data_IF_087799908816
#
_entry.id   IF_087799908816
#
_cell.length_a   1.000
_cell.length_b   1.000
_cell.length_c   1.000
_cell.angle_alpha   90.00
_cell.angle_beta   90.00
_cell.angle_gamma   90.00
#
_symmetry.space_group_name_H-M   'P 1'
#
loop_
_entity.id
_entity.type
_entity.pdbx_description
1 polymer ?
#
# COMPACT_ATOMS: atom_id res chain seq x y z
N UNK A 1 23.49 -0.67 -44.48
CA UNK A 1 22.49 0.45 -44.25
C UNK A 1 22.18 -0.21 -42.72
N UNK A 2 22.62 -0.30 -42.13
CA UNK A 2 21.82 -1.10 -40.97
C UNK A 2 20.76 0.18 -39.97
N UNK A 3 19.93 -0.23 -39.90
CA UNK A 3 18.87 0.60 -39.24
C UNK A 3 19.22 0.49 -37.88
N UNK A 4 19.97 1.38 -36.75
CA UNK A 4 19.91 1.35 -35.38
C UNK A 4 18.58 1.47 -34.91
N UNK A 5 17.37 0.61 -34.75
CA UNK A 5 16.85 1.14 -33.47
C UNK A 5 16.88 1.72 -32.58
N UNK A 6 17.39 2.64 -32.44
CA UNK A 6 17.22 3.38 -31.07
C UNK A 6 15.97 3.12 -30.55
N UNK A 7 16.18 2.13 -29.51
CA UNK A 7 15.09 1.98 -28.32
C UNK A 7 15.03 3.55 -27.56
N UNK A 8 13.97 4.68 -28.00
CA UNK A 8 13.68 5.52 -27.51
C UNK A 8 13.04 5.38 -25.71
N UNK A 9 13.93 4.94 -24.61
CA UNK A 9 13.68 4.75 -23.88
C UNK A 9 12.78 5.93 -23.32
N UNK A 10 11.21 5.09 -23.09
CA UNK A 10 10.14 5.43 -23.01
C UNK A 10 10.64 6.16 -21.82
N UNK A 11 10.35 7.54 -21.38
CA UNK A 11 10.65 8.29 -20.43
C UNK A 11 8.99 8.24 -19.61
N UNK A 12 8.84 7.19 -18.78
CA UNK A 12 7.86 6.95 -18.16
C UNK A 12 8.09 6.95 -16.46
N UNK A 13 6.86 7.86 -15.95
CA UNK A 13 7.19 8.04 -14.54
C UNK A 13 6.29 6.38 -13.96
N UNK A 14 6.09 5.63 -13.32
CA UNK A 14 5.33 4.76 -12.54
C UNK A 14 5.45 4.90 -11.05
N UNK A 15 4.57 5.02 -10.71
CA UNK A 15 4.04 5.13 -9.07
C UNK A 15 3.31 4.50 -8.62
N UNK A 16 3.23 3.65 -7.73
CA UNK A 16 2.75 2.70 -6.61
C UNK A 16 2.55 3.46 -5.08
N UNK A 17 1.48 3.29 -4.47
CA UNK A 17 0.93 3.52 -3.60
C UNK A 17 0.38 2.32 -3.19
N UNK A 18 0.26 2.09 -1.62
CA UNK A 18 -0.09 1.13 -0.70
C UNK A 18 -1.61 1.62 0.20
N UNK A 19 -2.39 1.65 0.02
CA UNK A 19 -3.58 2.56 0.69
C UNK A 19 -4.06 1.78 1.58
N UNK A 20 -3.92 1.63 2.81
CA UNK A 20 -4.72 1.12 3.38
C UNK A 20 -6.06 1.88 4.13
N UNK A 21 -7.47 1.39 3.71
CA UNK A 21 -8.24 2.01 4.37
C UNK A 21 -9.25 0.95 5.30
N UNK A 22 -9.36 1.11 6.43
CA UNK A 22 -9.88 0.71 7.48
C UNK A 22 -9.29 -1.16 7.27
N UNK A 23 -10.42 -1.84 7.41
CA UNK A 23 -9.76 -2.99 7.33
C UNK A 23 -8.97 -3.78 6.02
N UNK A 24 -9.55 -3.16 4.95
CA UNK A 24 -8.80 -3.26 3.68
C UNK A 24 -7.74 -2.47 3.01
N UNK A 25 -6.71 -2.89 2.19
CA UNK A 25 -5.65 -2.68 1.37
C UNK A 25 -5.79 -2.70 -0.08
N UNK A 26 -5.72 -0.93 -0.41
CA UNK A 26 -5.73 -0.93 -2.00
C UNK A 26 -4.62 -0.76 -2.45
N UNK A 27 -4.23 -0.92 -3.81
CA UNK A 27 -2.85 -0.91 -4.64
C UNK A 27 -3.57 0.26 -6.00
N UNK A 28 -2.45 1.54 -5.36
CA UNK A 28 -3.10 2.55 -6.69
C UNK A 28 -1.80 2.21 -7.38
N UNK A 29 -1.79 2.13 -8.72
CA UNK A 29 -0.90 2.31 -9.89
C UNK A 29 -1.30 3.59 -10.54
N UNK A 30 -0.50 4.65 -11.00
CA UNK A 30 -0.08 5.66 -11.58
C UNK A 30 1.12 5.62 -12.65
N UNK A 31 0.71 5.55 -13.83
CA UNK A 31 1.79 5.69 -14.62
C UNK A 31 1.73 7.15 -15.38
N UNK A 32 2.55 8.07 -16.31
CA UNK A 32 2.59 8.89 -16.90
C UNK A 32 4.04 8.82 -17.62
N UNK A 33 3.64 8.93 -19.30
CA UNK A 33 4.30 9.45 -20.33
C UNK A 33 4.97 10.83 -19.88
N UNK A 34 5.75 11.39 -19.66
CA UNK A 34 5.90 12.84 -18.96
C UNK A 34 6.80 13.43 -20.24
N UNK A 35 6.62 12.78 -21.46
CA UNK A 35 7.06 13.67 -23.22
C UNK A 35 5.75 14.27 -23.52
N UNK A 36 4.68 13.36 -23.25
CA UNK A 36 3.05 13.47 -23.66
C UNK A 36 2.03 13.79 -22.52
N UNK A 37 2.35 13.60 -21.45
CA UNK A 37 1.76 13.77 -20.23
C UNK A 37 0.77 12.53 -20.65
N UNK A 38 0.10 11.81 -21.37
CA UNK A 38 -0.67 10.68 -21.10
C UNK A 38 -0.31 9.84 -20.42
N UNK A 39 -1.58 9.38 -19.38
CA UNK A 39 -1.33 8.49 -18.30
C UNK A 39 -2.64 7.95 -17.71
N UNK A 40 -2.27 6.65 -16.98
CA UNK A 40 -3.08 5.74 -16.61
C UNK A 40 -3.32 5.70 -14.94
N UNK A 41 -4.13 5.19 -14.71
CA UNK A 41 -4.87 5.43 -13.47
C UNK A 41 -5.20 3.90 -12.85
N UNK A 42 -4.86 3.08 -12.33
CA UNK A 42 -5.65 1.76 -11.38
C UNK A 42 -5.93 1.94 -9.99
N UNK A 43 -6.63 1.28 -9.70
CA UNK A 43 -6.47 0.58 -8.33
C UNK A 43 -7.68 -0.92 -8.31
N UNK A 44 -6.81 -1.51 -7.22
CA UNK A 44 -7.01 -2.73 -7.86
C UNK A 44 -6.53 -4.01 -9.11
N UNK A 45 -5.65 -3.07 -9.96
CA UNK A 45 -5.64 -3.90 -11.57
C UNK A 45 -7.09 -2.70 -12.11
N UNK A 46 -8.06 -2.60 -11.78
CA UNK A 46 -8.94 -1.59 -12.31
C UNK A 46 -8.63 -0.41 -12.84
N UNK A 47 -8.98 -0.24 -13.96
CA UNK A 47 -8.57 0.91 -14.84
C UNK A 47 -9.89 2.02 -14.17
N UNK A 48 -8.97 3.09 -14.24
CA UNK A 48 -9.99 4.41 -13.89
C UNK A 48 -10.09 5.04 -14.77
N UNK A 49 -8.66 5.88 -15.76
CA UNK A 49 -8.70 5.48 -17.05
C UNK A 49 -7.23 5.59 -17.82
N UNK A 50 -7.25 5.78 -18.74
CA UNK A 50 -6.34 5.06 -19.75
C UNK A 50 -5.78 5.73 -20.80
N UNK A 51 -4.37 5.99 -21.22
CA UNK A 51 -3.81 6.68 -22.42
C UNK A 51 -4.35 8.28 -22.14
N UNK A 52 -4.66 8.88 -21.29
CA UNK A 52 -5.89 10.40 -21.22
C UNK A 52 -4.14 11.11 -20.70
N UNK A 53 -3.96 12.26 -21.88
CA UNK A 53 -3.35 13.23 -21.84
C UNK A 53 -4.05 14.53 -20.07
N UNK A 54 -2.90 13.83 -19.47
CA UNK A 54 -3.25 14.92 -18.20
C UNK A 54 -2.04 15.96 -18.06
N UNK A 55 -2.33 16.71 -17.95
CA UNK A 55 -1.21 18.33 -17.82
C UNK A 55 -1.92 18.85 -16.50
N UNK A 56 -2.85 18.44 -15.84
CA UNK A 56 -3.35 18.80 -14.44
C UNK A 56 -2.19 18.38 -13.43
N UNK A 57 -1.91 19.51 -12.45
CA UNK A 57 -1.31 19.46 -11.67
C UNK A 57 -1.91 18.48 -10.63
N UNK A 58 -3.38 18.30 -10.42
CA UNK A 58 -3.97 17.47 -9.98
C UNK A 58 -5.19 16.60 -10.13
N UNK A 59 -5.49 15.23 -9.98
CA UNK A 59 -6.34 14.19 -10.52
C UNK A 59 -6.95 13.82 -9.03
N UNK A 60 -7.93 13.73 -9.19
CA UNK A 60 -9.27 13.15 -8.08
C UNK A 60 -9.96 11.72 -8.82
N UNK A 61 -9.83 11.42 -7.21
CA UNK A 61 -10.38 9.81 -7.80
C UNK A 61 -11.20 9.33 -6.42
N UNK A 62 -12.02 8.30 -5.94
CA UNK A 62 -12.48 7.59 -5.09
C UNK A 62 -12.32 6.06 -4.93
N UNK A 63 -11.78 5.51 -3.55
CA UNK A 63 -12.22 4.53 -3.34
C UNK A 63 -13.07 4.34 -2.60
N UNK A 64 -14.02 3.20 -2.91
CA UNK A 64 -15.10 3.07 -1.72
C UNK A 64 -15.69 4.57 -1.60
N UNK A 65 -15.82 5.19 -0.36
CA UNK A 65 -16.49 6.49 -0.01
C UNK A 65 -15.19 7.40 -0.18
N UNK A 66 -14.03 7.21 0.40
CA UNK A 66 -12.54 7.74 0.57
C UNK A 66 -12.25 8.57 -0.67
N UNK A 67 -12.04 10.01 -0.31
CA UNK A 67 -11.48 10.88 -1.62
C UNK A 67 -9.89 10.22 -1.73
N UNK A 68 -9.64 10.46 -2.91
CA UNK A 68 -8.02 10.65 -3.53
C UNK A 68 -7.79 11.36 -4.30
N UNK A 69 -6.41 12.26 -3.89
CA UNK A 69 -5.74 13.06 -4.88
C UNK A 69 -4.49 12.81 -4.84
N UNK A 70 -4.11 11.96 -6.59
CA UNK A 70 -2.81 12.50 -7.06
C UNK A 70 -2.55 13.82 -7.33
N UNK A 71 -1.34 14.40 -7.20
CA UNK A 71 -0.66 15.41 -7.33
C UNK A 71 0.80 15.48 -7.69
N UNK A 72 1.03 15.76 -8.98
CA UNK A 72 2.09 16.13 -10.09
C UNK A 72 2.95 17.17 -9.63
N UNK A 73 3.99 17.45 -9.19
CA UNK A 73 4.42 18.78 -8.86
C UNK A 73 5.91 18.73 -10.00
N UNK A 74 6.04 19.95 -10.84
CA UNK A 74 7.10 19.72 -11.67
C UNK A 74 8.25 20.74 -11.05
N UNK A 75 10.06 19.83 -10.84
CA UNK A 75 10.84 20.97 -10.61
C UNK A 75 11.74 20.96 -11.33
N UNK A 76 12.74 21.76 -10.67
CA UNK A 76 13.55 21.95 -12.76
C UNK A 76 14.33 20.79 -13.25
N UNK A 77 14.12 19.86 -12.53
CA UNK A 77 14.92 18.35 -12.86
C UNK A 77 14.25 17.17 -12.97
N UNK A 78 13.23 16.89 -12.49
CA UNK A 78 12.25 15.97 -11.74
C UNK A 78 10.29 16.31 -11.80
N UNK A 79 10.11 15.46 -11.92
CA UNK A 79 8.22 15.16 -11.95
C UNK A 79 7.72 14.34 -10.61
N UNK A 80 7.32 14.85 -9.58
CA UNK A 80 7.42 14.31 -7.57
C UNK A 80 6.12 14.17 -7.98
N UNK A 81 5.42 12.99 -7.36
CA UNK A 81 4.25 12.33 -7.43
C UNK A 81 3.64 12.35 -5.87
N UNK A 82 2.45 13.10 -5.66
CA UNK A 82 2.52 12.90 -4.20
C UNK A 82 0.90 12.14 -4.31
N UNK A 83 0.33 11.58 -3.07
CA UNK A 83 -1.30 11.14 -3.06
C UNK A 83 -1.15 11.90 -1.68
N UNK A 84 -3.16 12.58 -1.90
CA UNK A 84 -3.72 12.54 -0.43
C UNK A 84 -5.07 11.92 -0.31
N UNK A 85 -5.21 11.86 0.72
CA UNK A 85 -6.58 10.59 0.90
C UNK A 85 -7.18 11.16 2.16
N UNK A 86 -8.77 11.52 1.84
CA UNK A 86 -9.35 12.40 2.83
C UNK A 86 -8.74 13.74 2.99
N UNK A 87 -8.18 14.51 2.07
CA UNK A 87 -7.41 15.84 2.21
C UNK A 87 -6.47 15.61 2.98
N UNK A 88 -5.80 14.46 3.56
CA UNK A 88 -4.41 14.52 4.33
C UNK A 88 -3.40 13.89 3.38
N UNK A 89 -2.00 14.72 3.76
CA UNK A 89 -1.22 13.76 3.08
C UNK A 89 -0.74 12.38 3.39
N UNK A 90 -0.74 11.89 2.41
CA UNK A 90 -0.85 10.28 2.22
C UNK A 90 -0.35 9.80 3.46
N UNK A 91 0.84 10.15 3.94
CA UNK A 91 2.08 9.86 5.03
C UNK A 91 1.63 9.89 6.34
N UNK A 92 0.76 11.02 6.24
CA UNK A 92 -0.26 11.43 7.64
C UNK A 92 -1.29 10.14 7.87
N UNK A 93 -2.21 9.92 6.63
CA UNK A 93 -3.47 9.46 6.32
C UNK A 93 -3.03 7.94 6.97
N UNK A 94 -1.85 7.31 6.09
CA UNK A 94 -1.49 6.16 6.78
C UNK A 94 -0.76 5.98 8.20
N UNK A 95 0.13 7.00 8.82
CA UNK A 95 -0.01 6.60 10.09
C UNK A 95 -1.06 6.83 10.76
N UNK A 96 -2.15 7.40 10.42
CA UNK A 96 -3.75 7.17 10.71
C UNK A 96 -4.07 5.83 11.28
N UNK A 97 -4.03 5.14 9.69
CA UNK A 97 -4.41 3.87 9.72
C UNK A 97 -3.93 2.74 10.38
N UNK A 98 -2.24 3.15 10.76
CA UNK A 98 -1.41 1.96 11.33
C UNK A 98 -1.98 2.19 12.82
N UNK A 99 -2.41 3.14 13.19
CA UNK A 99 -2.63 3.74 14.44
C UNK A 99 -4.07 3.25 14.88
N UNK A 100 -5.02 2.62 14.43
CA UNK A 100 -5.96 2.38 14.57
C UNK A 100 -6.15 0.85 13.52
N UNK A 101 -5.70 0.29 12.88
CA UNK A 101 -5.56 -0.68 12.65
C UNK A 101 -3.97 -1.80 12.59
N UNK A 102 -4.16 -2.89 13.07
CA UNK A 102 -2.45 -3.51 12.74
C UNK A 102 -2.83 -4.58 12.08
N UNK A 103 -1.96 -4.83 11.30
CA UNK A 103 -2.09 -5.75 9.81
C UNK A 103 -0.81 -6.74 9.73
N UNK A 104 -1.09 -7.96 9.42
CA UNK A 104 -0.08 -9.08 8.65
C UNK A 104 -0.47 -9.80 7.44
N UNK A 105 0.35 -9.63 6.30
CA UNK A 105 0.52 -10.83 5.24
C UNK A 105 0.96 -12.03 5.72
N UNK A 106 0.27 -13.08 5.24
CA UNK A 106 0.51 -14.63 5.25
C UNK A 106 0.31 -14.89 3.51
N UNK A 107 1.32 -15.88 4.06
CA UNK A 107 1.33 -16.58 2.77
C UNK A 107 1.55 -18.27 2.14
N UNK A 108 0.87 -18.87 1.58
CA UNK A 108 0.56 -19.84 2.13
C UNK A 108 1.12 -20.42 0.37
N UNK A 109 1.94 -22.01 0.10
CA UNK A 109 2.23 -22.19 -1.30
C UNK A 109 0.61 -22.66 -1.52
N UNK A 110 0.76 -22.36 -2.84
CA UNK A 110 -0.72 -22.75 -3.32
C UNK A 110 -2.09 -22.24 -2.97
N UNK A 111 -2.14 -21.95 -1.98
CA UNK A 111 -3.11 -20.86 -0.93
C UNK A 111 -3.09 -19.10 -1.65
N UNK A 112 -2.42 -18.52 -1.91
CA UNK A 112 -1.80 -17.03 -1.87
C UNK A 112 -1.53 -16.45 -0.80
N UNK A 113 -2.37 -15.27 -0.42
CA UNK A 113 -1.90 -14.31 0.15
C UNK A 113 -3.26 -14.07 1.46
N UNK A 114 -3.02 -14.08 2.79
CA UNK A 114 -3.91 -13.71 3.32
C UNK A 114 -3.92 -12.30 4.02
N UNK A 115 -4.46 -11.27 3.91
CA UNK A 115 -4.27 -10.16 4.91
C UNK A 115 -5.31 -10.56 6.44
N UNK A 116 -4.21 -10.16 7.54
CA UNK A 116 -4.87 -10.49 8.62
C UNK A 116 -4.83 -8.98 9.18
N UNK A 117 -6.06 -8.50 9.97
CA UNK A 117 -6.10 -6.86 10.42
C UNK A 117 -6.79 -7.15 12.01
N UNK A 118 -5.81 -6.97 12.58
CA UNK A 118 -6.68 -6.54 14.11
C UNK A 118 -6.99 -5.00 14.24
N UNK A 119 -8.29 -4.57 14.67
CA UNK A 119 -8.46 -3.38 15.12
C UNK A 119 -8.14 -2.87 16.14
N UNK A 120 -8.60 -1.56 16.64
CA UNK A 120 -8.39 -1.39 18.29
C UNK A 120 -9.15 -1.75 19.28
N UNK A 121 -10.73 -2.41 18.64
CA UNK A 121 -11.68 -3.04 19.77
C UNK A 121 -10.87 -4.84 19.73
N UNK A 122 -9.66 -5.24 19.58
CA UNK A 122 -9.68 -6.40 19.25
C UNK A 122 -9.92 -7.45 18.26
N UNK A 123 -10.86 -6.85 16.99
CA UNK A 123 -11.61 -7.99 16.62
C UNK A 123 -10.22 -8.20 15.51
N UNK A 124 -10.55 -8.97 15.06
CA UNK A 124 -9.66 -9.70 13.77
C UNK A 124 -10.59 -10.03 12.84
N UNK A 125 -10.02 -9.84 11.53
CA UNK A 125 -10.65 -9.47 10.11
C UNK A 125 -9.44 -10.57 9.49
N UNK A 126 -9.89 -11.30 8.10
CA UNK A 126 -9.06 -12.07 7.58
C UNK A 126 -9.63 -11.67 6.47
N UNK A 127 -8.62 -10.85 5.02
CA UNK A 127 -8.88 -10.26 3.64
C UNK A 127 -10.71 -9.44 3.74
N UNK A 128 -10.59 -8.49 4.62
CA UNK A 128 -11.43 -7.38 4.98
C UNK A 128 -13.09 -8.35 5.92
N UNK A 129 -12.58 -9.47 6.09
CA UNK A 129 -13.81 -10.19 6.75
C UNK A 129 -13.93 -10.50 8.19
N UNK A 130 -14.73 -9.77 9.33
CA UNK A 130 -14.62 -10.07 10.66
C UNK A 130 -14.58 -12.05 10.68
N UNK A 131 -14.24 -12.34 11.63
CA UNK A 131 -14.17 -13.73 11.98
C UNK A 131 -14.21 -14.00 13.26
N UNK A 132 -15.04 -14.94 14.15
CA UNK A 132 -14.95 -15.04 15.54
C UNK A 132 -13.56 -15.76 15.99
N UNK A 133 -13.31 -14.83 17.40
CA UNK A 133 -12.39 -15.52 17.88
C UNK A 133 -13.10 -15.68 19.25
N UNK A 134 -11.90 -16.97 19.82
CA UNK A 134 -11.94 -17.44 21.16
C UNK A 134 -11.11 -16.18 22.08
N UNK A 135 -11.02 -16.30 23.43
CA UNK A 135 -10.03 -14.73 24.29
C UNK A 135 -9.76 -16.07 25.61
N UNK A 136 -8.82 -15.90 25.52
CA UNK A 136 -8.39 -16.47 26.68
C UNK A 136 -7.20 -15.09 27.46
N UNK A 137 -7.78 -14.56 29.15
CA UNK A 137 -7.12 -13.63 29.34
C UNK A 137 -6.40 -14.14 30.27
N UNK A 138 -5.20 -13.72 30.66
CA UNK A 138 -4.23 -13.94 31.81
C UNK A 138 -3.70 -12.47 32.43
N UNK A 139 -3.03 -12.60 32.94
CA UNK A 139 -2.94 -11.42 34.30
C UNK A 139 -1.79 -10.54 33.36
N UNK A 140 -1.25 -11.08 32.33
CA UNK A 140 0.13 -10.38 31.98
C UNK A 140 -0.34 -10.31 30.28
N UNK A 141 -1.10 -11.12 29.73
CA UNK A 141 -1.20 -11.63 28.03
C UNK A 141 -2.78 -11.79 28.15
N UNK A 142 -3.24 -11.02 26.71
CA UNK A 142 -4.39 -11.08 26.15
C UNK A 142 -4.09 -12.17 24.87
N UNK A 143 -4.82 -13.86 25.03
CA UNK A 143 -4.67 -14.21 23.34
C UNK A 143 -6.32 -14.44 22.89
N UNK A 144 -6.35 -14.22 21.45
CA UNK A 144 -7.27 -14.60 20.92
C UNK A 144 -6.54 -15.66 19.70
N UNK A 145 -7.68 -16.70 19.67
CA UNK A 145 -7.59 -17.61 18.51
C UNK A 145 -8.54 -17.45 17.62
N UNK A 146 -8.22 -17.95 16.32
CA UNK A 146 -9.27 -17.51 15.45
C UNK A 146 -8.93 -18.82 14.36
N UNK A 147 -9.71 -19.40 13.25
CA UNK A 147 -9.58 -20.11 12.17
C UNK A 147 -10.11 -19.44 10.49
N UNK A 148 -9.24 -19.44 9.98
CA UNK A 148 -9.38 -19.55 8.63
C UNK A 148 -9.26 -20.20 7.23
N UNK A 149 -9.98 -21.04 6.58
CA UNK A 149 -9.35 -22.07 5.98
C UNK A 149 -9.27 -23.17 6.56
N UNK A 150 -7.95 -23.83 6.31
CA UNK A 150 -7.53 -24.67 7.15
C UNK A 150 -6.65 -24.33 7.92
N UNK A 151 -6.25 -23.36 8.31
CA UNK A 151 -5.48 -22.64 8.94
C UNK A 151 -5.74 -22.37 10.31
N UNK A 152 -4.88 -21.98 11.54
CA UNK A 152 -5.80 -21.74 13.27
C UNK A 152 -4.02 -20.23 13.22
N UNK A 153 -4.94 -19.41 13.14
CA UNK A 153 -4.43 -18.38 13.79
C UNK A 153 -4.44 -17.85 15.72
N UNK A 154 -3.49 -17.25 16.31
CA UNK A 154 -3.56 -16.87 17.47
C UNK A 154 -2.72 -14.93 17.64
N UNK A 155 -3.62 -14.54 18.07
CA UNK A 155 -2.82 -13.15 18.40
C UNK A 155 -2.77 -12.92 19.58
N UNK A 156 -1.53 -12.51 20.05
CA UNK A 156 -0.92 -12.11 21.66
C UNK A 156 -0.74 -11.06 21.79
N UNK A 157 -1.21 -10.36 22.91
CA UNK A 157 -1.05 -9.13 23.17
C UNK A 157 -0.32 -9.38 24.40
N UNK A 158 1.00 -8.47 24.12
CA UNK A 158 1.93 -8.76 25.49
C UNK A 158 1.57 -7.19 26.40
N UNK A 159 1.61 -6.78 27.17
CA UNK A 159 1.57 -5.49 28.37
C UNK A 159 2.87 -5.51 28.18
N UNK A 160 3.36 -4.14 28.10
CA UNK A 160 4.84 -3.91 28.75
C UNK A 160 4.43 -2.51 29.23
N UNK A 161 4.09 -1.95 30.30
CA UNK A 161 4.14 -0.77 30.69
C UNK A 161 3.08 0.02 29.83
N UNK A 162 3.01 1.52 29.10
CA UNK A 162 1.99 1.81 28.34
C UNK A 162 1.90 1.57 26.60
N UNK A 163 2.69 0.62 26.61
CA UNK A 163 1.94 0.17 25.22
C UNK A 163 1.77 -1.24 25.41
N UNK A 164 1.17 -1.50 24.37
CA UNK A 164 0.66 -3.62 23.76
C UNK A 164 1.15 -3.70 23.14
N UNK A 165 1.96 -4.65 22.57
CA UNK A 165 2.62 -5.08 21.47
C UNK A 165 1.60 -6.54 20.88
N UNK A 166 1.42 -6.65 19.77
CA UNK A 166 0.51 -7.88 19.46
C UNK A 166 1.65 -8.65 18.64
N UNK A 167 1.31 -9.95 18.42
CA UNK A 167 2.33 -11.01 18.32
C UNK A 167 1.25 -12.04 17.21
N UNK A 168 1.25 -11.83 16.10
CA UNK A 168 0.72 -13.22 15.20
C UNK A 168 1.42 -13.82 15.17
N UNK A 169 0.37 -15.40 15.68
CA UNK A 169 1.16 -16.83 15.17
C UNK A 169 0.37 -17.38 13.88
N UNK A 170 0.55 -18.17 13.00
CA UNK A 170 -0.40 -18.97 12.43
C UNK A 170 0.63 -20.43 11.94
N UNK A 171 -0.39 -21.44 12.25
CA UNK A 171 0.04 -22.72 12.21
C UNK A 171 1.52 -22.99 13.07
N UNK A 172 1.80 -22.00 13.80
CA UNK A 172 2.69 -22.09 14.72
C UNK A 172 3.90 -21.24 14.44
N UNK A 173 3.93 -20.93 13.17
CA UNK A 173 4.81 -20.15 13.02
C UNK A 173 4.84 -18.43 13.26
N UNK A 174 5.27 -18.03 13.79
CA UNK A 174 5.05 -16.02 13.82
C UNK A 174 5.43 -15.03 12.58
N UNK A 175 4.48 -14.16 12.49
CA UNK A 175 5.09 -13.54 11.37
C UNK A 175 4.88 -12.25 11.73
N UNK A 176 5.95 -11.36 11.05
CA UNK A 176 6.41 -10.16 11.85
C UNK A 176 4.57 -8.99 10.57
N UNK A 177 4.83 -7.72 11.54
CA UNK A 177 3.37 -6.80 11.28
C UNK A 177 3.75 -6.59 9.96
N UNK A 178 2.71 -6.32 8.96
CA UNK A 178 3.03 -6.08 7.82
C UNK A 178 3.58 -4.44 7.77
N UNK A 179 4.58 -4.24 7.17
CA UNK A 179 5.09 -2.69 7.04
C UNK A 179 4.98 -2.29 5.52
N UNK A 180 4.58 -1.32 4.90
CA UNK A 180 4.41 -1.22 3.55
C UNK A 180 5.30 0.06 3.33
N UNK A 181 6.62 -0.92 2.28
CA UNK A 181 7.50 -0.51 2.16
C UNK A 181 7.32 0.71 1.20
N UNK A 182 8.26 1.69 1.09
CA UNK A 182 8.68 2.98 0.41
C UNK A 182 7.57 3.31 -0.51
N UNK A 183 6.49 4.12 -0.16
CA UNK A 183 5.09 4.91 -0.90
C UNK A 183 6.10 5.80 -1.71
N UNK A 184 5.85 6.28 -2.76
CA UNK A 184 6.17 6.95 -4.12
C UNK A 184 7.84 7.44 -4.28
N UNK A 185 7.87 6.53 -5.37
CA UNK A 185 9.06 6.27 -6.46
C UNK A 185 9.32 7.86 -6.70
N UNK A 186 10.85 8.90 -7.05
CA UNK A 186 11.31 9.88 -7.27
C UNK A 186 11.43 9.17 -9.17
N UNK A 187 11.18 10.22 -9.55
CA UNK A 187 11.89 10.15 -11.60
C UNK A 187 13.22 11.27 -11.45
N UNK A 188 14.29 10.59 -11.14
CA UNK A 188 15.33 11.51 -11.82
C UNK A 188 15.37 11.20 -13.53
N UNK A 189 15.53 12.77 -13.88
CA UNK A 189 16.06 12.72 -15.43
C UNK A 189 17.84 12.71 -15.14
N UNK A 190 17.82 10.95 -15.59
CA UNK A 190 19.15 11.14 -16.29
C UNK A 190 19.87 11.73 -17.44
N UNK A 191 20.42 13.03 -17.10
CA UNK A 191 20.56 13.56 -17.68
C UNK A 191 22.46 13.23 -18.27
N UNK A 192 22.23 12.39 -19.31
CA UNK A 192 23.37 11.86 -19.77
C UNK A 192 23.92 13.08 -20.87
N UNK A 193 24.67 14.12 -19.92
CA UNK A 193 25.79 14.77 -20.53
C UNK A 193 26.46 14.47 -21.31
N UNK A 194 26.20 14.21 -22.33
CA UNK A 194 27.94 13.72 -23.27
C UNK A 194 28.99 15.15 -22.82
N UNK A 195 29.82 14.32 -22.04
CA UNK A 195 30.93 14.96 -21.93
C UNK A 195 31.66 14.54 -23.24
N UNK A 196 31.75 15.04 -24.39
CA UNK A 196 32.77 15.83 -25.11
C UNK A 196 34.09 15.58 -25.27
N UNK A 197 34.59 14.61 -25.17
CA UNK A 197 36.32 14.65 -25.15
C UNK A 197 36.46 14.80 -26.78
#
# INVERSE_FOLDING_TARGET
MTRHSESSLKKMAHCRWIVPIGVNIHIVTYEQNTKNGKSTLKVDEKVYYSDTPKWSASEKFSIEKTTCEIITKKTSNELVYSLKVDNKPFEEFRNSQYKEFERWEVSFKGEGKFNIVLDKGLNVFIDGKKVKTERDFTDRNAVATFEFGTHKGQLTSYSSGNQIEHRLTVDGETHPRFIDGLDGVHVLFGDTRHISL
#
